data_IF_994407849341
#
_entry.id   IF_994407849341
#
_cell.length_a   1.000
_cell.length_b   1.000
_cell.length_c   1.000
_cell.angle_alpha   90.00
_cell.angle_beta   90.00
_cell.angle_gamma   90.00
#
_symmetry.space_group_name_H-M   'P 1'
#
loop_
_entity.id
_entity.type
_entity.pdbx_description
1 polymer ?
2 non-polymer ?
#
# COMPACT_ATOMS: atom_id res chain seq x y z
N UNK A 1 1.07 1.44 -13.65
CA UNK A 1 1.07 2.77 -13.00
C UNK A 1 0.33 2.71 -11.67
N UNK A 2 -0.36 3.78 -11.28
CA UNK A 2 -1.12 3.79 -10.03
C UNK A 2 -2.32 2.82 -10.09
N UNK A 3 -2.05 1.54 -9.87
CA UNK A 3 -3.08 0.52 -9.89
C UNK A 3 -3.66 0.26 -8.50
N UNK A 4 -2.82 0.36 -7.47
CA UNK A 4 -3.27 0.09 -6.12
C UNK A 4 -2.93 1.24 -5.19
N UNK A 5 -3.75 1.44 -4.18
CA UNK A 5 -3.56 2.54 -3.27
C UNK A 5 -3.86 2.13 -1.84
N UNK A 6 -2.97 2.53 -0.94
CA UNK A 6 -3.15 2.29 0.48
C UNK A 6 -3.98 3.43 1.06
N UNK A 7 -5.25 3.17 1.30
CA UNK A 7 -6.18 4.21 1.75
C UNK A 7 -5.87 4.63 3.18
N UNK A 8 -6.53 5.70 3.64
CA UNK A 8 -6.26 6.34 4.92
C UNK A 8 -5.00 7.20 4.87
N UNK A 9 -3.89 6.59 4.47
CA UNK A 9 -2.63 7.33 4.34
C UNK A 9 -2.48 7.86 2.92
N UNK A 10 -3.17 7.22 1.97
CA UNK A 10 -3.23 7.70 0.61
C UNK A 10 -2.00 7.35 -0.20
N UNK A 11 -1.42 6.19 0.09
CA UNK A 11 -0.17 5.77 -0.54
C UNK A 11 -0.44 5.17 -1.92
N UNK A 12 0.22 5.70 -2.95
CA UNK A 12 -0.04 5.27 -4.32
C UNK A 12 1.05 4.30 -4.80
N UNK A 13 0.71 3.02 -4.89
CA UNK A 13 1.67 2.02 -5.30
C UNK A 13 1.45 1.58 -6.75
N UNK A 14 2.57 1.37 -7.44
CA UNK A 14 2.55 0.82 -8.79
C UNK A 14 2.76 -0.68 -8.70
N UNK A 15 3.20 -1.10 -7.52
CA UNK A 15 3.38 -2.51 -7.20
C UNK A 15 2.20 -3.00 -6.39
N UNK A 16 1.83 -4.26 -6.58
CA UNK A 16 0.72 -4.84 -5.83
C UNK A 16 1.30 -5.51 -4.61
N UNK A 17 2.43 -6.15 -4.83
CA UNK A 17 3.14 -6.87 -3.81
C UNK A 17 3.62 -5.92 -2.71
N UNK A 18 4.07 -4.75 -3.13
CA UNK A 18 4.54 -3.74 -2.20
C UNK A 18 3.37 -3.04 -1.52
N UNK A 19 2.27 -2.90 -2.26
CA UNK A 19 1.07 -2.28 -1.72
C UNK A 19 0.54 -3.12 -0.57
N UNK A 20 0.22 -4.37 -0.86
CA UNK A 20 -0.30 -5.29 0.14
C UNK A 20 0.65 -5.44 1.34
N UNK A 21 1.96 -5.49 1.08
CA UNK A 21 2.91 -5.61 2.17
C UNK A 21 2.99 -4.29 2.95
N UNK A 22 2.63 -3.21 2.29
CA UNK A 22 2.61 -1.89 2.92
C UNK A 22 1.41 -1.79 3.86
N UNK A 23 0.27 -2.30 3.44
CA UNK A 23 -0.88 -2.35 4.33
C UNK A 23 -0.57 -3.27 5.50
N UNK A 24 0.37 -4.18 5.29
CA UNK A 24 0.87 -5.04 6.34
C UNK A 24 1.73 -4.26 7.31
N UNK A 25 2.60 -3.39 6.79
CA UNK A 25 3.50 -2.63 7.66
C UNK A 25 2.69 -1.75 8.63
N UNK A 26 1.44 -1.50 8.27
CA UNK A 26 0.54 -0.72 9.12
C UNK A 26 0.02 -1.57 10.27
N UNK A 27 -0.26 -2.83 10.00
CA UNK A 27 -0.71 -3.75 11.04
C UNK A 27 0.46 -4.12 11.95
N UNK A 28 1.65 -4.13 11.37
CA UNK A 28 2.86 -4.47 12.10
C UNK A 28 3.53 -3.22 12.66
N UNK A 29 4.63 -3.42 13.37
CA UNK A 29 5.38 -2.32 13.93
C UNK A 29 6.73 -2.19 13.23
X LIG B 1 -0.52 3.23 4.09
#
# INVERSE_FOLDING_TARGET
HILYACDSCGDKFLDANSLAQHVRIHTAQ
ZN ZN
#
